data_IF_668544328108
#
_entry.id   IF_668544328108
#
_cell.length_a   1.000
_cell.length_b   1.000
_cell.length_c   1.000
_cell.angle_alpha   90.00
_cell.angle_beta   90.00
_cell.angle_gamma   90.00
#
_symmetry.space_group_name_H-M   'P 1'
#
loop_
_entity.id
_entity.type
_entity.pdbx_description
1 polymer ?
#
# COMPACT_ATOMS: atom_id res chain seq x y z
N UNK A 1 -7.41 4.08 -11.96
CA UNK A 1 -7.16 3.74 -10.99
C UNK A 1 -6.94 4.91 -9.97
N UNK A 2 -7.46 5.46 -8.77
CA UNK A 2 -7.05 6.06 -7.76
C UNK A 2 -5.90 6.01 -6.81
N UNK A 3 -5.54 7.64 -6.79
CA UNK A 3 -4.40 7.40 -6.21
C UNK A 3 -4.09 7.97 -4.80
N UNK A 4 -5.16 6.97 -3.66
CA UNK A 4 -5.04 7.55 -2.78
C UNK A 4 -4.16 7.76 -1.80
N UNK A 5 -3.90 8.53 -0.92
CA UNK A 5 -3.22 8.75 0.26
C UNK A 5 -3.27 7.46 0.91
N UNK A 6 -2.73 6.62 1.34
CA UNK A 6 -2.93 5.16 2.44
C UNK A 6 -1.90 5.47 3.33
N UNK A 7 -1.92 4.27 4.44
CA UNK A 7 -1.59 3.63 5.58
C UNK A 7 -1.21 2.08 5.38
N UNK A 8 -0.27 1.63 5.01
CA UNK A 8 -0.04 0.34 5.49
C UNK A 8 0.05 -0.49 6.58
N UNK A 9 -0.43 -1.38 7.23
CA UNK A 9 0.14 -1.82 8.60
C UNK A 9 1.26 -2.92 7.56
N UNK A 10 2.16 -3.23 8.05
CA UNK A 10 3.07 -4.82 7.58
C UNK A 10 2.83 -5.86 8.69
N UNK A 11 2.46 -7.49 8.36
CA UNK A 11 2.96 -8.40 9.44
C UNK A 11 4.08 -8.17 10.50
N UNK A 12 5.04 -7.44 9.96
CA UNK A 12 6.44 -7.21 10.74
C UNK A 12 5.81 -6.33 11.72
N UNK A 13 4.80 -5.76 11.52
CA UNK A 13 4.54 -4.18 12.82
C UNK A 13 4.80 -2.91 12.06
N UNK A 14 5.69 -3.02 10.56
CA UNK A 14 5.84 -1.65 10.08
C UNK A 14 4.75 -0.75 9.75
N UNK A 15 4.76 0.38 10.22
CA UNK A 15 3.80 1.23 9.04
C UNK A 15 4.88 2.55 8.44
N UNK A 16 3.83 1.95 7.22
CA UNK A 16 4.16 2.79 5.81
C UNK A 16 3.09 3.62 5.47
N UNK A 17 3.24 5.08 5.53
CA UNK A 17 2.40 5.91 5.08
C UNK A 17 2.75 6.60 3.77
N UNK A 18 1.96 7.30 2.86
CA UNK A 18 2.28 7.16 1.27
C UNK A 18 0.99 7.44 0.47
N UNK A 19 1.21 7.33 -0.97
CA UNK A 19 0.53 7.74 -1.88
C UNK A 19 0.48 6.37 -2.63
N UNK A 20 -0.67 5.72 -2.96
CA UNK A 20 -0.74 4.12 -3.49
C UNK A 20 -0.82 5.03 -4.61
N UNK A 21 0.11 4.29 -6.37
CA UNK A 21 0.56 4.97 -7.24
C UNK A 21 -0.08 3.53 -8.23
N UNK A 22 0.42 2.39 -7.92
CA UNK A 22 0.02 1.12 -9.08
C UNK A 22 0.10 -0.30 -8.56
N UNK A 23 -0.45 -1.06 -9.07
CA UNK A 23 0.03 -2.62 -8.63
C UNK A 23 0.93 -3.13 -9.25
N UNK A 24 2.47 -3.63 -9.21
CA UNK A 24 3.13 -4.39 -9.77
C UNK A 24 3.57 -5.29 -9.84
N UNK A 25 4.53 -6.47 -10.27
CA UNK A 25 5.49 -7.45 -10.10
C UNK A 25 7.20 -6.57 -10.12
N UNK A 26 7.40 -7.09 -8.56
CA UNK A 26 9.30 -6.64 -8.81
C UNK A 26 10.21 -7.59 -9.49
N UNK A 27 11.44 -7.39 -9.22
CA UNK A 27 12.10 -8.34 -10.14
C UNK A 27 12.42 -9.84 -9.52
N UNK A 28 11.70 -10.24 -8.09
CA UNK A 28 11.43 -11.04 -8.15
C UNK A 28 10.51 -12.20 -8.41
N UNK A 29 9.23 -11.41 -9.19
CA UNK A 29 7.92 -11.47 -10.00
C UNK A 29 6.91 -11.68 -8.40
N UNK A 30 7.74 -11.11 -6.96
CA UNK A 30 6.13 -10.79 -6.22
C UNK A 30 5.41 -9.81 -6.29
N UNK A 31 3.91 -9.61 -6.07
CA UNK A 31 3.10 -9.01 -6.71
C UNK A 31 3.37 -7.76 -5.41
N UNK A 32 3.60 -6.10 -5.36
CA UNK A 32 3.66 -5.66 -4.90
C UNK A 32 2.94 -3.96 -5.32
N UNK A 33 2.41 -3.51 -4.35
CA UNK A 33 1.88 -2.33 -4.63
C UNK A 33 2.84 -1.39 -4.85
N UNK A 34 3.01 0.00 -5.82
CA UNK A 34 3.94 0.52 -5.95
C UNK A 34 3.12 1.86 -5.22
N UNK A 35 4.01 2.69 -4.35
CA UNK A 35 3.56 4.09 -3.75
C UNK A 35 5.08 5.00 -4.19
N UNK A 36 3.96 6.35 -3.21
CA UNK A 36 5.17 7.63 -3.20
C UNK A 36 5.33 7.50 -1.91
N UNK A 37 6.54 7.63 -0.95
CA UNK A 37 6.91 7.97 0.45
C UNK A 37 7.72 8.57 0.18
N UNK A 38 7.56 10.07 0.87
CA UNK A 38 8.47 10.93 1.11
C UNK A 38 9.14 11.71 -0.03
N UNK A 39 8.57 11.20 -0.78
CA UNK A 39 8.67 11.63 -2.66
C UNK A 39 9.68 10.71 -3.20
N UNK A 40 9.89 9.58 -2.80
CA UNK A 40 10.73 8.63 -3.16
C UNK A 40 9.39 7.30 -3.44
N UNK A 41 9.82 6.66 -4.78
CA UNK A 41 8.66 5.71 -5.18
C UNK A 41 9.13 4.33 -4.66
N UNK A 42 8.97 3.72 -3.27
CA UNK A 42 8.93 1.79 -2.83
C UNK A 42 7.57 1.17 -3.56
N UNK A 43 8.24 -0.03 -3.72
CA UNK A 43 7.55 -1.44 -3.63
C UNK A 43 7.47 -1.56 -2.49
N UNK A 44 6.08 -1.92 -1.99
CA UNK A 44 5.58 -3.13 -0.78
C UNK A 44 4.83 -4.46 -1.54
N UNK A 45 5.53 -5.49 -0.73
CA UNK A 45 5.00 -6.56 -1.11
C UNK A 45 3.45 -6.89 -0.55
N UNK A 46 2.66 -7.21 -1.52
CA UNK A 46 1.26 -7.32 -1.14
C UNK A 46 0.84 -8.44 -0.08
N UNK A 47 2.14 -9.51 -0.29
CA UNK A 47 1.85 -11.13 0.98
C UNK A 47 2.44 -10.36 2.26
N UNK A 48 2.90 -9.22 2.53
CA UNK A 48 3.65 -8.38 3.52
C UNK A 48 2.91 -7.33 4.70
N UNK A 49 1.06 -7.43 3.64
CA UNK A 49 0.51 -6.56 4.15
C UNK A 49 -0.24 -6.95 5.34
N UNK A 50 -0.62 -6.38 6.18
CA UNK A 50 -1.51 -6.86 7.38
C UNK A 50 -2.92 -6.11 7.04
N UNK A 51 -2.69 -4.65 6.97
CA UNK A 51 -3.55 -3.83 6.80
C UNK A 51 -3.43 -2.36 6.03
N UNK A 52 -4.28 -2.33 4.92
CA UNK A 52 -4.44 -0.95 4.14
C UNK A 52 -5.62 0.05 4.20
N UNK A 53 -5.25 0.77 4.89
CA UNK A 53 -6.41 2.12 4.99
C UNK A 53 -6.02 3.28 4.09
N UNK A 54 -7.20 3.73 3.83
CA UNK A 54 -7.38 4.91 3.09
C UNK A 54 -7.01 6.30 3.88
N UNK A 55 -6.12 7.44 3.99
CA UNK A 55 -6.38 8.22 5.20
C UNK A 55 -7.34 9.05 4.49
N UNK A 56 -8.11 9.52 4.02
CA UNK A 56 -9.20 10.22 3.15
C UNK A 56 -10.77 9.93 3.23
N UNK A 57 -11.72 10.57 3.12
CA UNK A 57 -12.89 10.18 2.83
C UNK A 57 -13.14 9.33 1.41
N UNK A 58 -13.61 8.68 0.96
CA UNK A 58 -13.78 8.12 -0.44
C UNK A 58 -14.74 6.80 -0.43
N UNK A 59 -15.16 6.89 -1.43
CA UNK A 59 -16.94 5.97 -1.92
C UNK A 59 -16.47 4.51 -1.62
N UNK A 60 -15.00 4.03 -2.37
CA UNK A 60 -14.45 2.77 -2.08
C UNK A 60 -14.64 2.29 -0.70
N UNK A 61 -13.30 2.41 -0.23
CA UNK A 61 -13.26 1.79 0.93
C UNK A 61 -12.32 2.74 2.03
N UNK A 62 -12.84 2.30 3.51
CA UNK A 62 -11.47 2.81 4.38
C UNK A 62 -10.34 1.86 5.20
N UNK A 63 -11.10 0.70 4.93
CA UNK A 63 -9.87 -0.15 5.33
C UNK A 63 -10.21 -1.39 5.13
N UNK A 64 -9.14 -2.17 4.95
CA UNK A 64 -8.87 -3.74 4.51
C UNK A 64 -7.70 -4.20 4.96
N UNK A 65 -8.42 -5.51 5.51
CA UNK A 65 -7.36 -6.11 6.56
C UNK A 65 -6.66 -7.68 5.55
N UNK A 66 -5.72 -8.29 5.52
CA UNK A 66 -5.53 -9.26 4.77
C UNK A 66 -4.99 -10.37 5.59
N UNK A 67 -5.13 -11.45 5.11
CA UNK A 67 -4.78 -13.20 5.78
C UNK A 67 -3.13 -13.12 5.76
#
# INVERSE_FOLDING_TARGET
MHQYPIKLMLKSGVEIVGKGLDTKRNDNRDECIQMMVDGVTSLVVLDTILTLEVTVDNPHFKLVTFD
#
